data_IF_323495386540
#
_entry.id   IF_323495386540
#
_cell.length_a   1.000
_cell.length_b   1.000
_cell.length_c   1.000
_cell.angle_alpha   90.00
_cell.angle_beta   90.00
_cell.angle_gamma   90.00
#
_symmetry.space_group_name_H-M   'P 1'
#
loop_
_entity.id
_entity.type
_entity.pdbx_description
1 polymer ?
#
# COMPACT_ATOMS: atom_id res chain seq x y z
N UNK A 1 17.95 -8.46 11.89
CA UNK A 1 16.73 -7.85 12.62
C UNK A 1 16.21 -7.28 10.62
N UNK A 2 15.00 -7.79 10.48
CA UNK A 2 14.96 -6.97 9.19
C UNK A 2 14.45 -5.53 9.38
N UNK A 3 14.80 -5.27 7.86
CA UNK A 3 14.05 -3.92 8.06
C UNK A 3 12.80 -3.74 7.83
N UNK A 4 12.26 -2.55 8.11
CA UNK A 4 10.68 -2.35 7.93
C UNK A 4 10.29 -1.94 6.42
N UNK A 5 11.35 -2.23 5.41
CA UNK A 5 10.68 -2.72 4.15
C UNK A 5 11.02 -3.85 3.71
N UNK A 6 11.79 -4.54 4.18
CA UNK A 6 12.00 -6.12 3.98
C UNK A 6 11.06 -6.56 4.60
N UNK A 7 10.48 -6.59 5.47
CA UNK A 7 9.19 -6.79 6.39
C UNK A 7 7.96 -6.76 5.44
N UNK A 8 7.66 -5.67 4.84
CA UNK A 8 7.03 -5.26 3.70
C UNK A 8 6.79 -5.76 2.13
N UNK A 9 7.96 -6.19 1.67
CA UNK A 9 8.31 -7.08 0.99
C UNK A 9 7.76 -8.50 0.77
N UNK A 10 8.22 -8.83 1.88
CA UNK A 10 7.87 -10.27 2.97
C UNK A 10 6.26 -10.37 2.12
N UNK A 11 5.57 -9.30 3.22
CA UNK A 11 4.15 -9.53 3.23
C UNK A 11 3.82 -9.58 1.65
N UNK A 12 4.00 -8.35 0.86
CA UNK A 12 3.54 -8.27 -0.30
C UNK A 12 4.12 -9.89 -1.17
N UNK A 13 5.14 -10.65 -1.65
CA UNK A 13 5.36 -11.41 -1.76
C UNK A 13 5.05 -12.92 -1.89
N UNK A 14 4.33 -12.97 0.29
CA UNK A 14 3.52 -13.79 0.48
C UNK A 14 2.41 -13.59 -0.70
N UNK A 15 1.61 -12.83 -0.50
CA UNK A 15 0.29 -12.58 -0.92
C UNK A 15 0.11 -12.60 -2.54
N UNK A 16 1.58 -11.93 -3.00
CA UNK A 16 1.44 -11.80 -4.47
C UNK A 16 2.29 -12.45 -5.34
N UNK A 17 1.93 -13.48 -5.86
CA UNK A 17 2.99 -14.00 -7.12
C UNK A 17 3.00 -13.75 -8.41
N UNK A 18 2.01 -12.80 -8.93
CA UNK A 18 2.35 -12.80 -10.33
C UNK A 18 3.19 -11.50 -10.33
N UNK A 19 4.13 -11.51 -11.33
CA UNK A 19 4.85 -10.95 -12.40
C UNK A 19 4.36 -9.63 -12.25
N UNK A 20 3.29 -9.12 -13.02
CA UNK A 20 2.89 -8.00 -13.90
C UNK A 20 2.97 -7.19 -12.02
N UNK A 21 1.96 -7.68 -11.33
CA UNK A 21 1.66 -7.01 -9.89
C UNK A 21 2.39 -6.55 -9.23
N UNK A 22 3.60 -7.40 -8.94
CA UNK A 22 5.10 -7.61 -8.49
C UNK A 22 5.43 -5.63 -9.09
N UNK A 23 6.08 -6.02 -10.37
CA UNK A 23 5.79 -4.64 -11.14
C UNK A 23 5.46 -3.58 -11.05
N UNK A 24 4.06 -3.51 -10.94
CA UNK A 24 3.53 -2.81 -10.54
C UNK A 24 3.44 -1.58 -9.49
N UNK A 25 3.42 -2.72 -8.36
CA UNK A 25 3.84 -2.64 -6.91
C UNK A 25 4.87 -1.74 -6.84
N UNK A 26 6.35 -2.21 -7.60
CA UNK A 26 7.54 -1.58 -7.31
C UNK A 26 7.76 -0.51 -7.76
N UNK A 27 6.81 -0.22 -9.15
CA UNK A 27 6.65 1.14 -9.85
C UNK A 27 5.74 1.96 -8.36
N UNK A 28 4.62 1.96 -7.93
CA UNK A 28 4.31 2.56 -6.92
C UNK A 28 4.71 3.19 -6.19
N UNK A 29 5.36 1.89 -5.10
CA UNK A 29 6.72 1.74 -4.24
C UNK A 29 7.80 3.77 -4.89
N UNK A 30 8.24 3.44 -5.71
CA UNK A 30 9.38 4.39 -6.31
C UNK A 30 8.56 6.22 -6.59
N UNK A 31 7.14 5.66 -7.00
CA UNK A 31 6.65 7.02 -7.25
C UNK A 31 5.94 7.69 -6.15
N UNK A 32 5.61 6.62 -5.12
CA UNK A 32 5.42 7.49 -3.65
C UNK A 32 6.30 7.53 -3.12
N UNK A 33 8.03 7.29 -3.10
CA UNK A 33 9.54 7.68 -2.49
C UNK A 33 9.37 9.00 -3.26
N UNK A 34 9.12 9.53 -4.74
CA UNK A 34 9.45 10.76 -4.81
C UNK A 34 8.95 11.39 -4.81
N UNK A 35 7.23 11.30 -4.79
CA UNK A 35 6.33 12.48 -3.93
C UNK A 35 6.38 12.89 -2.65
N UNK A 36 7.12 11.93 -2.13
CA UNK A 36 7.66 11.86 -0.48
C UNK A 36 8.65 12.93 -0.26
N UNK A 37 10.03 12.89 -0.92
CA UNK A 37 10.75 13.97 -1.40
C UNK A 37 10.51 15.01 -1.62
N UNK A 38 9.48 15.43 -2.49
CA UNK A 38 9.19 16.46 -2.94
C UNK A 38 8.37 17.22 -1.94
N UNK A 39 7.81 16.61 -1.08
CA UNK A 39 6.69 17.23 -0.30
C UNK A 39 7.54 16.95 1.57
N UNK A 40 8.82 16.92 1.41
CA UNK A 40 9.62 16.49 2.80
C UNK A 40 8.89 15.25 3.83
N UNK A 41 8.20 14.63 2.66
CA UNK A 41 7.47 13.60 4.25
C UNK A 41 8.75 12.63 4.03
N UNK A 42 8.31 11.28 4.56
CA UNK A 42 9.13 10.29 5.27
C UNK A 42 8.82 9.59 3.80
N UNK A 43 10.11 9.02 3.23
CA UNK A 43 10.44 8.25 2.32
C UNK A 43 9.75 6.60 2.57
N UNK A 44 9.97 6.30 3.43
CA UNK A 44 10.09 4.83 3.56
C UNK A 44 8.46 4.58 3.70
N UNK A 45 8.49 5.56 4.52
CA UNK A 45 6.61 5.09 4.73
C UNK A 45 5.45 5.34 4.13
N UNK A 46 5.99 6.20 2.65
CA UNK A 46 5.50 6.33 1.76
C UNK A 46 5.38 5.33 0.54
N UNK A 47 6.93 4.83 0.76
CA UNK A 47 7.00 3.47 -0.08
C UNK A 47 6.75 2.61 0.16
N UNK A 48 6.32 2.27 1.27
CA UNK A 48 5.64 0.70 1.86
C UNK A 48 4.27 0.89 1.90
N UNK A 49 3.44 2.23 1.39
CA UNK A 49 2.30 2.36 1.21
C UNK A 49 2.20 1.84 -0.29
N UNK A 50 2.84 2.41 -0.93
CA UNK A 50 3.01 1.96 -2.13
C UNK A 50 3.02 0.86 -2.80
N UNK A 51 4.21 0.37 -2.02
CA UNK A 51 4.52 -1.15 -2.00
C UNK A 51 3.03 -1.83 -2.22
N UNK A 52 2.44 -1.91 -1.17
CA UNK A 52 1.40 -2.67 -0.37
C UNK A 52 -0.14 -2.42 -0.83
N UNK A 53 0.05 -1.27 -1.43
CA UNK A 53 -1.50 -0.84 -1.95
C UNK A 53 -1.99 -1.41 -2.50
N UNK A 54 -2.08 -2.57 -3.46
CA UNK A 54 -2.90 -4.06 -3.85
C UNK A 54 -1.89 -5.12 -3.01
N UNK A 55 -1.73 -5.58 -2.01
CA UNK A 55 -1.12 -6.48 -2.09
C UNK A 55 -2.02 -7.51 -1.55
N UNK A 56 -3.41 -7.31 -1.50
CA UNK A 56 -4.53 -8.33 -1.40
C UNK A 56 -4.86 -8.66 -2.67
N UNK A 57 -5.20 -8.17 -3.73
CA UNK A 57 -5.72 -8.08 -4.97
C UNK A 57 -5.67 -9.36 -5.50
N UNK A 58 -4.26 -9.81 -5.56
CA UNK A 58 -4.38 -10.73 -6.14
C UNK A 58 -5.27 -12.44 -5.71
N UNK A 59 -5.43 -12.31 -4.65
CA UNK A 59 -6.18 -13.28 -3.39
C UNK A 59 -7.16 -12.81 -3.74
N UNK A 60 -7.68 -11.56 -3.46
CA UNK A 60 -9.18 -10.88 -3.18
C UNK A 60 -9.75 -9.72 -4.23
N UNK A 61 -9.72 -10.16 -5.44
CA UNK A 61 -9.86 -9.10 -6.94
C UNK A 61 -10.96 -8.46 -6.24
N UNK A 62 -12.34 -9.63 -5.79
CA UNK A 62 -13.65 -8.69 -5.45
C UNK A 62 -13.57 -7.42 -5.12
N UNK A 63 -14.32 -6.21 -5.54
CA UNK A 63 -14.65 -4.82 -4.63
C UNK A 63 -14.77 -5.34 -3.50
N UNK A 64 -15.81 -6.41 -2.88
CA UNK A 64 -16.47 -6.47 -2.06
C UNK A 64 -14.95 -6.82 -0.78
N UNK A 65 -13.64 -7.44 -1.24
CA UNK A 65 -12.96 -8.03 -0.69
C UNK A 65 -11.74 -7.01 -0.98
N UNK A 66 -11.49 -6.67 -1.87
CA UNK A 66 -9.94 -5.61 -1.85
C UNK A 66 -10.55 -4.56 -1.92
N UNK A 67 -10.17 -3.36 -0.65
CA UNK A 67 -8.84 -3.43 -0.12
C UNK A 67 -9.52 -3.89 1.16
N UNK A 68 -10.16 -4.18 1.75
CA UNK A 68 -10.96 -4.69 2.85
C UNK A 68 -10.17 -5.57 3.74
N UNK A 69 -9.41 -6.47 3.19
CA UNK A 69 -8.98 -8.00 3.44
C UNK A 69 -7.75 -7.32 3.69
N UNK A 70 -6.93 -6.42 3.08
CA UNK A 70 -5.37 -6.32 2.85
C UNK A 70 -5.46 -5.10 3.80
N UNK A 71 -6.04 -4.23 4.02
CA UNK A 71 -6.66 -3.17 5.32
C UNK A 71 -6.79 -3.72 6.75
N UNK A 72 -7.35 -5.08 7.13
CA UNK A 72 -7.55 -5.57 8.01
C UNK A 72 -6.20 -6.70 8.80
N UNK A 73 -5.41 -7.46 7.59
CA UNK A 73 -4.16 -7.96 7.77
C UNK A 73 -3.25 -6.98 8.46
N UNK A 74 -3.39 -5.64 7.59
CA UNK A 74 -2.12 -4.44 7.93
C UNK A 74 -2.33 -3.88 9.39
N UNK A 75 -3.78 -3.80 9.46
CA UNK A 75 -4.13 -3.60 11.13
C UNK A 75 -3.84 -4.13 12.07
N UNK A 76 -3.77 -5.96 11.65
CA UNK A 76 -3.47 -6.87 12.57
C UNK A 76 -2.16 -7.01 13.06
N UNK A 77 -1.59 -6.49 11.42
CA UNK A 77 0.28 -6.52 11.48
C UNK A 77 0.85 -5.19 12.61
N UNK A 78 -0.02 -4.14 13.03
CA UNK A 78 0.33 -3.00 13.38
C UNK A 78 0.77 -1.62 12.18
N UNK A 79 0.66 -1.77 11.14
CA UNK A 79 0.70 -0.79 9.70
C UNK A 79 -0.36 0.68 10.65
N UNK A 80 0.34 1.85 10.60
CA UNK A 80 -0.29 2.63 10.77
C UNK A 80 -1.36 3.07 10.30
N UNK A 81 -2.71 3.65 10.53
CA UNK A 81 -3.98 3.86 10.40
C UNK A 81 -3.75 5.03 9.18
N UNK A 82 -2.98 6.05 9.32
CA UNK A 82 -2.61 6.84 7.99
C UNK A 82 -2.59 5.80 6.55
N UNK A 83 -1.67 5.21 6.79
CA UNK A 83 -1.36 4.06 5.65
C UNK A 83 -2.34 3.33 5.42
N UNK A 84 -3.05 3.01 6.05
CA UNK A 84 -4.47 1.98 6.01
C UNK A 84 -5.79 2.50 5.27
N UNK A 85 -5.88 3.97 5.54
CA UNK A 85 -6.83 4.91 5.63
C UNK A 85 -6.41 5.24 4.02
N UNK A 86 -5.09 5.50 3.16
CA UNK A 86 -4.21 5.76 1.97
C UNK A 86 -4.81 5.11 0.99
N UNK A 87 -4.47 3.50 1.59
CA UNK A 87 -5.13 2.19 1.14
C UNK A 87 -6.27 1.82 0.43
N UNK A 88 -6.70 2.20 1.61
CA UNK A 88 -8.49 1.72 1.46
C UNK A 88 -9.00 3.19 0.23
N UNK A 89 -8.51 4.58 0.28
CA UNK A 89 -8.98 5.37 -0.18
C UNK A 89 -8.85 5.49 -1.79
N UNK A 90 -7.61 4.77 -1.95
CA UNK A 90 -7.10 4.84 -3.68
C UNK A 90 -7.93 4.07 -4.25
N UNK A 91 -8.66 3.10 -3.92
CA UNK A 91 -9.95 2.03 -4.51
C UNK A 91 -10.82 3.32 -4.69
N UNK A 92 -11.56 3.48 -5.60
CA UNK A 92 -12.27 4.76 -5.49
C UNK A 92 -14.18 3.86 -5.95
N UNK A 93 -14.15 2.46 -5.71
CA UNK A 93 -15.11 1.73 -5.53
C UNK A 93 -15.57 2.14 -3.88
N UNK A 94 -14.35 2.29 -2.75
CA UNK A 94 -14.39 2.43 -1.28
C UNK A 94 -15.15 4.00 -1.09
N UNK A 95 -15.12 4.51 -1.84
CA UNK A 95 -15.85 6.04 -1.93
C UNK A 95 -15.11 6.97 -0.55
N UNK A 96 -14.33 6.53 -0.22
CA UNK A 96 -13.43 7.72 0.47
C UNK A 96 -12.57 8.63 0.22
N UNK A 97 -13.11 9.40 0.58
CA UNK A 97 -12.60 10.88 0.35
C UNK A 97 -10.77 10.69 0.71
N UNK A 98 -10.04 11.30 -0.16
CA UNK A 98 -8.69 11.39 -0.17
C UNK A 98 -7.80 12.68 0.38
N UNK A 99 -7.68 12.48 1.68
CA UNK A 99 -7.55 13.54 2.51
C UNK A 99 -6.32 14.51 2.89
N UNK A 100 -5.32 13.65 3.31
CA UNK A 100 -4.00 13.74 3.66
C UNK A 100 -2.89 13.72 2.02
N UNK A 101 -1.92 14.20 2.30
CA UNK A 101 -1.33 14.60 0.38
C UNK A 101 -0.53 13.09 0.40
N UNK A 102 -0.20 11.74 1.89
CA UNK A 102 0.01 10.37 0.92
C UNK A 102 -1.34 9.66 0.71
N UNK A 103 -2.73 10.04 0.50
CA UNK A 103 -4.13 9.40 -0.16
C UNK A 103 -4.23 10.09 -1.15
N UNK A 104 -3.56 11.60 -1.48
CA UNK A 104 -3.99 11.89 -2.61
C UNK A 104 -3.10 11.60 -3.88
N UNK A 105 -1.43 11.23 -3.10
CA UNK A 105 -0.38 10.84 -3.72
C UNK A 105 -0.57 9.26 -4.52
N UNK A 106 -1.17 8.73 -3.77
CA UNK A 106 -1.55 6.93 -4.10
C UNK A 106 -2.49 7.24 -4.93
#
# INVERSE_FOLDING_TARGET
MNSTREIAWQLLTQYTKGEGLIKHALAVEAAMQAYAHNFKEDQQQWGICGLLHDFDYEQNPHPKDHPRVGAKILRELGYPEDMIYAIKAHADHMKLERKSRMDKAL
#
